data_IF_391420040463
#
_entry.id   IF_391420040463
#
_cell.length_a   1.000
_cell.length_b   1.000
_cell.length_c   1.000
_cell.angle_alpha   90.00
_cell.angle_beta   90.00
_cell.angle_gamma   90.00
#
_symmetry.space_group_name_H-M   'P 1'
#
loop_
_entity.id
_entity.type
_entity.pdbx_description
1 polymer ?
#
# COMPACT_ATOMS: atom_id res chain seq x y z
N UNK A 1 60.41 21.61 -9.93
CA UNK A 1 59.39 21.40 -10.95
C UNK A 1 57.75 21.20 -10.19
N UNK A 2 57.25 22.35 -11.33
CA UNK A 2 55.78 22.75 -10.44
C UNK A 2 54.70 22.45 -11.66
N UNK A 3 53.69 21.88 -10.88
CA UNK A 3 52.77 21.03 -11.46
C UNK A 3 51.40 21.85 -12.20
N UNK A 4 51.46 22.28 -13.01
CA UNK A 4 50.58 23.38 -13.99
C UNK A 4 48.54 22.35 -13.56
N UNK A 5 47.80 23.10 -13.01
CA UNK A 5 46.50 22.91 -12.81
C UNK A 5 45.63 23.59 -14.12
N UNK A 6 44.99 22.34 -14.83
CA UNK A 6 44.30 23.57 -16.01
C UNK A 6 42.88 23.29 -15.53
N UNK A 7 42.56 24.47 -15.45
CA UNK A 7 41.03 25.08 -14.82
C UNK A 7 40.21 24.33 -15.90
N UNK A 8 38.95 23.82 -15.15
CA UNK A 8 38.15 22.93 -16.08
C UNK A 8 36.56 24.00 -16.25
N UNK A 9 35.78 24.03 -17.62
CA UNK A 9 34.78 25.04 -17.66
C UNK A 9 33.68 24.58 -17.07
N UNK A 10 32.86 25.65 -16.61
CA UNK A 10 31.83 25.49 -15.21
C UNK A 10 31.13 25.65 -16.62
N UNK A 11 29.85 24.41 -16.96
CA UNK A 11 28.98 23.89 -17.39
C UNK A 11 27.70 25.18 -16.75
N UNK A 12 27.11 25.96 -17.41
CA UNK A 12 25.75 26.29 -17.24
C UNK A 12 24.67 25.48 -17.25
N UNK A 13 24.01 25.17 -15.72
CA UNK A 13 22.89 24.27 -15.51
C UNK A 13 21.93 24.99 -16.55
N UNK A 14 21.07 24.57 -17.20
CA UNK A 14 19.99 25.52 -18.00
C UNK A 14 18.75 25.40 -16.94
N UNK A 15 18.40 26.33 -16.32
CA UNK A 15 16.97 26.54 -16.28
C UNK A 15 16.33 26.52 -17.15
N UNK A 16 15.32 25.27 -17.20
CA UNK A 16 14.86 24.93 -17.65
C UNK A 16 13.91 23.14 -17.11
N UNK A 17 13.27 23.22 -16.15
CA UNK A 17 12.98 22.54 -15.72
C UNK A 17 11.57 23.29 -14.78
N UNK A 18 10.27 24.04 -15.69
CA UNK A 18 9.28 24.20 -15.35
C UNK A 18 8.30 23.38 -15.62
N UNK A 19 8.45 22.84 -13.66
CA UNK A 19 7.60 21.76 -13.61
C UNK A 19 5.89 22.32 -13.50
N UNK A 20 5.17 22.06 -14.15
CA UNK A 20 3.75 22.76 -14.67
C UNK A 20 3.11 22.98 -12.87
N UNK A 21 3.13 24.31 -13.15
CA UNK A 21 2.67 24.65 -11.71
C UNK A 21 0.91 23.63 -11.01
N UNK A 22 0.50 23.51 -9.90
CA UNK A 22 0.11 22.97 -9.54
C UNK A 22 -1.70 22.58 -10.00
N UNK A 23 -2.06 24.24 -10.64
CA UNK A 23 -3.54 24.58 -10.58
C UNK A 23 -4.01 24.53 -11.79
N UNK A 24 -3.49 23.43 -12.66
CA UNK A 24 -3.84 24.00 -14.25
C UNK A 24 -4.48 21.69 -13.96
N UNK A 25 -4.90 21.61 -13.39
CA UNK A 25 -5.21 20.01 -13.61
C UNK A 25 -6.80 20.36 -14.53
N UNK A 26 -6.69 19.75 -15.40
CA UNK A 26 -8.01 20.10 -17.16
C UNK A 26 -9.21 19.31 -16.11
N UNK A 27 -10.13 20.48 -16.12
CA UNK A 27 -11.85 19.95 -15.78
C UNK A 27 -12.19 18.19 -16.10
N UNK A 28 -12.02 17.55 -15.46
CA UNK A 28 -11.80 16.01 -15.23
C UNK A 28 -13.21 15.59 -15.88
N UNK A 29 -13.64 15.54 -17.22
CA UNK A 29 -14.89 14.83 -17.87
C UNK A 29 -15.11 13.33 -16.92
N UNK A 30 -15.90 12.94 -16.12
CA UNK A 30 -15.98 12.06 -15.39
C UNK A 30 -16.46 10.76 -16.12
N UNK A 31 -16.50 10.62 -17.32
CA UNK A 31 -16.44 9.42 -18.08
C UNK A 31 -15.35 8.65 -18.25
N UNK A 32 -13.86 9.27 -18.04
CA UNK A 32 -12.91 9.45 -18.30
C UNK A 32 -12.26 8.60 -17.31
N UNK A 33 -11.72 7.40 -17.07
CA UNK A 33 -11.09 6.99 -15.86
C UNK A 33 -9.67 7.20 -15.97
N UNK A 34 -9.47 8.77 -15.15
CA UNK A 34 -7.83 9.38 -14.90
C UNK A 34 -7.03 7.98 -14.02
N UNK A 35 -6.16 7.57 -14.15
CA UNK A 35 -4.77 7.00 -13.46
C UNK A 35 -3.58 7.51 -13.32
N UNK A 36 -2.86 7.55 -12.26
CA UNK A 36 -1.53 7.91 -12.46
C UNK A 36 -0.79 6.95 -11.74
N UNK A 37 0.66 6.88 -13.15
CA UNK A 37 1.34 5.58 -12.53
C UNK A 37 2.24 5.76 -11.37
N UNK A 38 2.88 4.57 -10.52
CA UNK A 38 3.12 4.68 -9.35
C UNK A 38 4.91 4.27 -9.64
N UNK A 39 5.25 4.38 -10.96
CA UNK A 39 6.44 4.46 -11.59
C UNK A 39 6.32 4.93 -12.57
N UNK A 40 8.05 4.65 -13.16
CA UNK A 40 8.41 5.98 -14.37
C UNK A 40 8.38 7.79 -13.61
N UNK A 41 7.44 8.40 -14.53
CA UNK A 41 7.96 9.71 -14.45
C UNK A 41 6.81 9.90 -13.48
N UNK A 42 5.40 9.12 -13.21
CA UNK A 42 4.63 9.14 -12.73
C UNK A 42 3.40 9.53 -13.38
N UNK A 43 3.17 9.70 -14.58
CA UNK A 43 2.20 10.06 -15.69
C UNK A 43 0.84 10.28 -15.05
N UNK A 44 -0.24 10.85 -15.40
CA UNK A 44 -1.48 11.22 -14.91
C UNK A 44 -2.33 10.84 -16.40
N UNK A 45 -3.33 10.06 -16.38
CA UNK A 45 -4.20 10.57 -17.94
C UNK A 45 -5.38 9.13 -18.08
N UNK A 46 -5.91 8.92 -18.77
CA UNK A 46 -6.79 7.98 -19.18
C UNK A 46 -6.15 6.84 -18.92
N UNK A 47 -6.71 6.18 -18.24
CA UNK A 47 -5.91 4.42 -17.86
C UNK A 47 -5.41 3.41 -19.42
N UNK A 48 -5.83 3.63 -20.49
CA UNK A 48 -5.37 3.03 -22.02
C UNK A 48 -3.72 3.97 -21.79
N UNK A 49 -4.12 5.21 -21.80
CA UNK A 49 -2.25 6.40 -22.01
C UNK A 49 -1.54 6.02 -21.37
N UNK A 50 -1.84 6.02 -20.04
CA UNK A 50 -0.38 5.76 -18.62
C UNK A 50 -0.39 4.11 -18.08
N UNK A 51 -1.36 3.37 -18.78
CA UNK A 51 -0.83 1.65 -18.47
C UNK A 51 0.62 1.35 -19.53
N UNK A 52 1.23 0.68 -18.56
CA UNK A 52 2.68 0.47 -19.19
C UNK A 52 3.17 -1.02 -19.00
N UNK A 53 3.26 -1.87 -19.83
CA UNK A 53 4.20 -3.19 -20.11
C UNK A 53 4.98 -3.17 -18.85
N UNK A 54 5.07 -4.08 -17.80
CA UNK A 54 6.09 -4.57 -16.67
C UNK A 54 7.42 -4.51 -17.29
N UNK A 55 7.75 -4.76 -18.75
CA UNK A 55 9.08 -4.77 -18.77
C UNK A 55 9.87 -3.67 -19.43
N UNK A 56 8.60 -2.85 -19.66
CA UNK A 56 9.28 -0.56 -19.99
C UNK A 56 8.73 0.00 -18.35
N UNK A 57 8.87 -0.97 -17.21
CA UNK A 57 8.87 0.01 -16.24
C UNK A 57 10.40 -0.01 -15.76
N UNK A 58 11.10 1.22 -16.20
CA UNK A 58 12.67 1.64 -15.13
C UNK A 58 12.84 2.22 -13.67
N UNK A 59 11.79 3.00 -12.84
CA UNK A 59 11.60 3.21 -11.86
C UNK A 59 10.31 2.74 -10.72
N UNK A 60 10.85 2.63 -9.99
CA UNK A 60 9.60 2.66 -8.98
C UNK A 60 9.52 4.30 -7.94
N UNK A 61 8.15 4.80 -7.77
CA UNK A 61 7.80 5.84 -7.52
C UNK A 61 7.10 5.75 -6.23
N UNK A 62 6.22 4.64 -6.41
CA UNK A 62 5.17 4.25 -4.79
C UNK A 62 5.26 2.87 -4.98
N UNK A 63 4.60 2.52 -3.55
CA UNK A 63 4.07 1.07 -3.19
C UNK A 63 2.74 1.70 -2.96
N UNK A 64 1.76 1.06 -3.91
CA UNK A 64 0.23 0.89 -3.20
C UNK A 64 -0.14 -0.52 -2.66
N UNK A 65 -1.39 -0.13 -1.77
CA UNK A 65 -1.77 -1.19 -0.91
C UNK A 65 -3.67 -0.84 -1.71
N UNK A 66 -3.89 -1.90 -2.04
CA UNK A 66 -5.02 -1.75 -2.38
C UNK A 66 -6.63 -2.08 -1.92
N UNK A 67 -6.88 -1.91 -0.70
CA UNK A 67 -7.86 -2.18 0.51
C UNK A 67 -9.50 -1.98 -0.37
N UNK A 68 -9.82 -3.16 -1.15
CA UNK A 68 -11.12 -3.26 -1.24
C UNK A 68 -11.89 -4.03 -0.18
N UNK A 69 -13.02 -3.82 0.35
CA UNK A 69 -13.70 -3.84 0.86
C UNK A 69 -14.44 -5.22 0.55
N UNK A 70 -14.54 -5.41 -0.23
CA UNK A 70 -15.62 -7.01 -1.19
C UNK A 70 -14.39 -8.03 -0.65
N UNK A 71 -13.28 -8.02 -0.42
CA UNK A 71 -12.31 -8.76 0.68
C UNK A 71 -12.02 -8.72 1.82
N UNK A 72 -12.91 -7.74 2.63
CA UNK A 72 -12.68 -7.68 3.94
C UNK A 72 -14.57 -8.58 4.64
N UNK A 73 -13.72 -8.73 5.97
CA UNK A 73 -15.18 -9.54 6.85
C UNK A 73 -16.02 -8.49 7.16
N UNK A 74 -17.07 -8.51 6.59
CA UNK A 74 -18.38 -7.61 6.46
C UNK A 74 -18.51 -7.46 7.86
N UNK A 75 -18.37 -8.25 9.19
CA UNK A 75 -18.10 -7.41 10.44
C UNK A 75 -17.94 -6.74 11.00
N UNK A 76 -16.24 -6.32 10.12
CA UNK A 76 -15.40 -5.21 10.73
C UNK A 76 -16.40 -4.08 10.15
N UNK A 77 -17.33 -4.15 9.60
CA UNK A 77 -17.80 -2.64 9.31
C UNK A 77 -19.50 -2.50 9.94
N UNK A 78 -19.67 -1.92 10.20
CA UNK A 78 -21.57 -1.41 10.45
C UNK A 78 -22.46 -1.34 8.86
N UNK A 79 -23.03 -2.55 8.41
CA UNK A 79 -23.80 -2.20 7.09
C UNK A 79 -24.88 -1.12 6.87
N UNK A 80 -25.17 -0.21 7.97
CA UNK A 80 -25.92 1.00 7.76
C UNK A 80 -25.42 1.81 6.56
N UNK A 81 -25.92 1.83 5.38
CA UNK A 81 -26.11 2.53 4.13
C UNK A 81 -24.99 4.11 4.40
N UNK A 82 -23.94 4.17 4.11
CA UNK A 82 -23.06 5.46 4.20
C UNK A 82 -21.71 5.15 3.66
N UNK A 83 -20.82 6.15 3.16
CA UNK A 83 -19.67 6.34 2.52
C UNK A 83 -18.84 5.51 2.96
N UNK A 84 -18.65 3.73 2.70
CA UNK A 84 -18.36 2.62 3.02
C UNK A 84 -16.65 3.14 3.73
N UNK A 85 -15.69 3.27 2.70
CA UNK A 85 -14.52 3.71 2.29
C UNK A 85 -13.99 4.29 3.75
N UNK A 86 -14.54 5.60 4.07
CA UNK A 86 -14.35 6.59 4.85
C UNK A 86 -14.62 5.89 6.90
N UNK A 87 -15.58 5.13 6.75
CA UNK A 87 -15.74 4.49 7.90
C UNK A 87 -14.98 3.66 7.81
N UNK A 88 -14.44 2.93 7.08
CA UNK A 88 -13.63 1.86 7.18
C UNK A 88 -11.99 1.86 7.84
N UNK A 89 -12.16 3.37 6.87
CA UNK A 89 -10.12 3.87 7.54
C UNK A 89 -10.35 4.32 8.78
N UNK A 90 -11.53 4.96 9.30
CA UNK A 90 -11.78 5.69 10.26
C UNK A 90 -11.96 4.70 12.18
N UNK A 91 -12.70 3.67 11.31
CA UNK A 91 -12.96 2.06 12.47
C UNK A 91 -11.87 0.88 12.48
N UNK A 92 -11.31 0.98 11.34
CA UNK A 92 -10.53 -0.03 11.41
C UNK A 92 -8.55 0.29 10.91
N UNK A 93 -8.62 0.78 9.06
CA UNK A 93 -7.62 0.94 9.04
C UNK A 93 -6.38 1.74 9.29
N UNK A 94 -7.26 2.71 10.01
CA UNK A 94 -6.40 4.03 10.63
C UNK A 94 -5.63 3.55 11.51
N UNK A 95 -6.14 2.38 12.62
CA UNK A 95 -5.37 1.56 13.66
C UNK A 95 -4.46 0.78 13.38
N UNK A 96 -4.51 0.02 11.75
CA UNK A 96 -3.25 -0.81 11.79
C UNK A 96 -2.26 -0.01 11.18
N UNK A 97 -2.28 1.08 10.19
CA UNK A 97 -1.83 2.25 10.47
C UNK A 97 -0.37 3.06 11.83
N UNK A 98 -1.59 3.61 12.35
CA UNK A 98 -1.00 3.95 13.62
C UNK A 98 -0.16 3.10 14.74
N UNK A 99 -0.46 2.10 14.55
CA UNK A 99 0.23 0.89 15.41
C UNK A 99 2.16 0.53 14.59
N UNK A 100 1.98 0.79 13.16
CA UNK A 100 3.13 0.25 12.67
C UNK A 100 3.78 1.97 12.42
N UNK A 101 5.69 2.18 12.62
CA UNK A 101 6.00 2.99 12.13
C UNK A 101 6.04 3.23 10.50
N UNK A 102 6.47 2.37 9.89
CA UNK A 102 6.80 2.11 8.68
C UNK A 102 5.07 2.32 7.32
N UNK A 103 4.07 1.96 8.52
CA UNK A 103 2.55 1.94 7.63
C UNK A 103 2.22 3.26 7.95
N UNK A 104 2.68 3.84 8.96
CA UNK A 104 2.48 5.71 10.02
C UNK A 104 2.56 6.61 8.55
N UNK A 105 3.33 5.90 8.05
CA UNK A 105 4.10 7.22 6.99
C UNK A 105 3.12 7.17 5.50
N UNK A 106 1.86 5.88 5.25
CA UNK A 106 1.53 5.98 4.21
C UNK A 106 0.36 6.79 4.06
N UNK A 107 -0.09 7.94 3.04
CA UNK A 107 -0.97 8.30 2.32
C UNK A 107 -2.15 7.83 1.86
N UNK A 108 -3.23 8.08 2.33
CA UNK A 108 -4.75 7.21 2.20
C UNK A 108 -5.58 7.84 1.65
N UNK A 109 -6.16 7.19 0.63
CA UNK A 109 -7.02 7.74 -0.15
C UNK A 109 -8.86 7.05 -0.24
N UNK A 110 -9.15 7.89 -0.56
CA UNK A 110 -10.92 7.09 -0.83
C UNK A 110 -10.99 7.19 -1.99
N UNK A 111 -11.39 6.06 -2.62
CA UNK A 111 -11.64 5.80 -4.10
C UNK A 111 -12.40 5.55 -4.31
N UNK A 112 -13.45 5.45 -3.94
CA UNK A 112 -14.83 5.70 -3.80
C UNK A 112 -15.46 3.99 -3.67
N UNK A 113 -14.85 2.89 -3.94
CA UNK A 113 -14.92 2.12 -2.93
C UNK A 113 -14.35 1.54 -2.06
N UNK A 114 -13.17 2.00 -2.27
CA UNK A 114 -12.59 1.35 -1.44
C UNK A 114 -11.03 2.31 -1.13
N UNK A 115 -10.32 1.47 -0.56
CA UNK A 115 -8.84 2.70 -0.19
C UNK A 115 -7.51 2.27 -0.88
N UNK A 116 -7.26 3.69 -1.40
CA UNK A 116 -5.59 3.14 -1.69
C UNK A 116 -4.41 3.94 -0.59
N UNK A 117 -3.46 2.79 -0.54
CA UNK A 117 -2.29 3.22 0.98
C UNK A 117 -1.48 3.30 -0.02
N UNK A 118 -0.76 3.98 -0.37
CA UNK A 118 0.15 4.52 -1.09
C UNK A 118 1.84 5.19 -0.56
N UNK A 119 2.81 4.39 -0.64
CA UNK A 119 4.35 5.07 0.34
C UNK A 119 4.95 5.22 -0.97
N UNK A 120 5.14 6.34 -0.74
CA UNK A 120 5.66 7.16 -1.82
C UNK A 120 7.37 6.97 -1.39
N UNK A 121 8.21 6.56 -1.97
CA UNK A 121 9.40 6.68 -2.38
C UNK A 121 10.14 7.72 -2.58
N UNK A 122 11.67 8.66 -1.67
CA UNK A 122 12.25 9.07 -1.96
C UNK A 122 13.47 8.82 -1.33
N UNK A 123 14.92 8.56 -2.15
CA UNK A 123 14.64 8.59 -4.13
C UNK A 123 13.51 7.88 -4.41
N UNK A 124 13.60 7.92 -5.52
CA UNK A 124 12.83 7.06 -6.46
C UNK A 124 13.61 5.76 -6.50
N UNK A 125 13.46 4.55 -6.43
CA UNK A 125 14.26 3.61 -7.15
C UNK A 125 14.16 3.29 -8.94
N UNK A 126 15.58 2.77 -8.78
CA UNK A 126 15.62 2.63 -10.48
C UNK A 126 16.46 1.40 -10.16
N UNK A 127 15.51 1.06 -11.67
CA UNK A 127 15.93 -0.27 -12.01
C UNK A 127 17.18 -0.78 -13.06
N UNK A 128 18.43 -1.43 -12.68
CA UNK A 128 19.70 -1.63 -13.67
C UNK A 128 19.15 -2.28 -14.71
N UNK A 129 18.22 -3.21 -14.32
CA UNK A 129 18.06 -4.52 -15.30
C UNK A 129 16.94 -4.82 -14.75
N UNK A 130 16.50 -5.99 -15.52
CA UNK A 130 15.47 -7.26 -15.22
C UNK A 130 15.63 -7.60 -13.88
N UNK A 131 16.34 -8.52 -13.21
CA UNK A 131 17.09 -8.95 -12.06
C UNK A 131 16.60 -7.99 -10.86
N UNK A 132 16.67 -6.47 -11.24
CA UNK A 132 16.41 -5.50 -9.78
C UNK A 132 14.91 -5.54 -9.65
N UNK A 133 14.30 -5.29 -11.41
CA UNK A 133 12.94 -5.24 -10.95
C UNK A 133 11.67 -6.45 -10.80
N UNK A 134 12.81 -7.55 -10.70
CA UNK A 134 12.22 -8.73 -10.22
C UNK A 134 12.31 -8.72 -8.75
N UNK A 135 13.55 -8.09 -8.48
CA UNK A 135 13.81 -7.84 -6.90
C UNK A 135 12.64 -7.18 -6.33
N UNK A 136 12.53 -6.34 -6.86
CA UNK A 136 11.50 -5.17 -6.40
C UNK A 136 10.25 -5.24 -6.26
N UNK A 137 9.53 -6.13 -7.94
CA UNK A 137 8.67 -7.07 -7.33
C UNK A 137 8.10 -7.89 -6.66
N UNK A 138 9.61 -8.98 -6.25
CA UNK A 138 8.75 -9.03 -4.60
C UNK A 138 9.01 -8.53 -3.54
N UNK A 139 9.58 -7.55 -3.49
CA UNK A 139 9.50 -6.02 -2.62
C UNK A 139 8.03 -5.66 -2.27
N UNK A 140 7.58 -5.50 -3.27
CA UNK A 140 6.09 -4.59 -3.41
C UNK A 140 4.78 -5.43 -3.12
N UNK A 141 5.35 -7.22 -3.45
CA UNK A 141 4.48 -8.08 -3.02
C UNK A 141 4.47 -8.44 -1.68
N UNK A 142 5.40 -8.18 -0.80
CA UNK A 142 5.87 -8.48 0.73
C UNK A 142 4.97 -7.35 1.01
N UNK A 143 5.24 -6.41 1.23
CA UNK A 143 4.93 -4.92 1.66
C UNK A 143 2.99 -5.23 1.39
N UNK A 144 2.33 -5.40 -0.08
CA UNK A 144 1.08 -5.71 -0.22
C UNK A 144 0.39 -6.48 1.15
N UNK A 145 1.19 -7.48 1.27
CA UNK A 145 0.76 -8.87 1.68
C UNK A 145 1.07 -8.44 3.56
N UNK A 146 1.17 -7.53 4.05
CA UNK A 146 1.03 -7.27 5.19
C UNK A 146 -0.06 -6.93 5.80
N UNK A 147 -1.45 -6.24 5.12
CA UNK A 147 -2.54 -5.80 5.32
C UNK A 147 -3.62 -6.92 4.16
N UNK A 148 -4.41 -6.82 5.31
CA UNK A 148 -5.84 -7.12 4.78
C UNK A 148 -6.17 -6.32 3.27
N UNK A 149 -5.90 -7.08 2.02
CA UNK A 149 -5.96 -5.92 0.90
C UNK A 149 -6.03 -7.12 0.12
N UNK A 150 -6.59 -6.65 -1.51
CA UNK A 150 -6.78 -7.40 -2.69
C UNK A 150 -5.76 -8.26 -2.54
N UNK A 151 -5.56 -9.96 -2.95
CA UNK A 151 -4.46 -10.87 -3.33
C UNK A 151 -4.33 -10.45 -4.09
N UNK A 152 -4.73 -9.91 -5.26
CA UNK A 152 -4.50 -9.48 -6.65
C UNK A 152 -3.98 -8.37 -7.31
N UNK A 153 -3.95 -7.42 -6.19
CA UNK A 153 -3.64 -6.39 -6.85
C UNK A 153 -2.51 -5.92 -7.76
N UNK A 154 -2.31 -5.06 -8.53
CA UNK A 154 -1.25 -5.08 -9.80
C UNK A 154 0.14 -4.87 -9.78
N UNK A 155 0.58 -5.38 -8.14
CA UNK A 155 1.98 -5.20 -7.72
C UNK A 155 2.92 -3.89 -8.36
N UNK A 156 4.24 -4.23 -9.12
CA UNK A 156 4.68 -3.05 -9.93
C UNK A 156 4.09 -2.34 -10.73
N UNK A 157 2.86 -2.61 -11.65
CA UNK A 157 2.23 -2.24 -12.65
C UNK A 157 1.29 -1.39 -11.95
N UNK A 158 1.01 -1.34 -10.76
CA UNK A 158 -0.18 -0.42 -10.26
C UNK A 158 -0.53 1.15 -10.69
N UNK A 159 -1.45 0.96 -10.78
CA UNK A 159 -2.25 2.78 -11.18
C UNK A 159 -3.31 3.05 -10.43
N UNK A 160 -2.85 3.58 -9.49
CA UNK A 160 -4.00 4.70 -8.74
C UNK A 160 -4.33 5.51 -9.51
N UNK A 161 -5.09 6.25 -8.65
CA UNK A 161 -6.82 7.56 -9.27
C UNK A 161 -5.50 8.85 -8.11
N UNK A 162 -5.57 9.80 -8.79
CA UNK A 162 -5.20 10.94 -8.30
C UNK A 162 -6.35 11.85 -7.78
N UNK A 163 -5.75 12.36 -6.56
CA UNK A 163 -6.85 13.41 -5.76
C UNK A 163 -7.63 14.50 -6.67
N UNK A 164 -9.02 14.39 -6.50
CA UNK A 164 -9.61 14.81 -6.97
C UNK A 164 -10.36 14.64 -8.25
N UNK A 165 -9.68 13.39 -9.14
CA UNK A 165 -10.42 12.98 -10.26
C UNK A 165 -12.05 11.90 -10.25
N UNK A 166 -12.51 11.81 -10.48
CA UNK A 166 -13.81 11.11 -10.67
C UNK A 166 -13.62 9.58 -11.23
N UNK A 167 -14.03 8.56 -10.00
CA UNK A 167 -14.01 7.13 -10.33
C UNK A 167 -15.47 7.02 -11.24
N UNK A 168 -14.93 6.82 -12.89
CA UNK A 168 -15.93 6.65 -13.15
C UNK A 168 -17.23 5.51 -13.09
N UNK A 169 -16.93 4.30 -12.21
CA UNK A 169 -17.45 3.17 -11.75
C UNK A 169 -18.60 3.45 -10.79
N UNK A 170 -17.75 4.77 -10.01
CA UNK A 170 -18.94 4.68 -9.12
C UNK A 170 -19.56 6.47 -9.02
N UNK A 171 -18.75 6.92 -9.97
CA UNK A 171 -19.13 8.55 -10.22
C UNK A 171 -18.64 9.90 -8.79
N UNK A 172 -18.03 9.17 -8.10
CA UNK A 172 -17.51 9.36 -6.94
C UNK A 172 -15.98 9.87 -7.34
N UNK A 173 -15.50 11.48 -6.24
CA UNK A 173 -13.89 11.89 -6.28
C UNK A 173 -13.66 11.36 -5.09
N UNK A 174 -12.11 11.40 -6.16
CA UNK A 174 -11.23 10.73 -5.15
C UNK A 174 -10.75 11.48 -4.40
N UNK A 175 -10.98 10.99 -2.36
CA UNK A 175 -10.74 12.51 -1.53
C UNK A 175 -9.27 11.72 -1.15
N UNK A 176 -8.14 12.69 -0.37
CA UNK A 176 -7.15 12.60 0.76
C UNK A 176 -8.08 12.17 1.23
N UNK A 177 -7.72 10.99 2.54
CA UNK A 177 -8.18 10.98 3.62
C UNK A 177 -6.79 11.28 4.86
N UNK A 178 -5.59 10.81 4.77
CA UNK A 178 -4.30 11.26 5.36
C UNK A 178 -3.52 11.79 4.39
N UNK A 179 -2.36 12.46 4.84
CA UNK A 179 -1.31 12.90 4.33
C UNK A 179 0.07 11.74 4.67
N UNK A 180 0.54 11.40 3.45
CA UNK A 180 1.62 10.51 4.31
C UNK A 180 2.91 11.33 4.09
N UNK A 181 4.25 11.11 4.41
CA UNK A 181 5.56 10.92 4.46
C UNK A 181 6.53 10.30 3.63
N UNK A 182 7.51 10.83 2.35
CA UNK A 182 8.39 9.62 2.30
C UNK A 182 8.76 8.99 2.98
N UNK A 183 9.26 7.60 2.15
CA UNK A 183 9.99 6.00 2.81
C UNK A 183 11.37 6.28 1.92
N UNK A 184 12.37 5.79 2.43
CA UNK A 184 13.84 5.89 1.35
C UNK A 184 13.43 4.32 1.10
N UNK A 185 13.86 4.06 -0.22
CA UNK A 185 14.52 2.52 -0.23
C UNK A 185 14.60 1.85 0.49
N UNK A 186 15.79 1.93 1.51
CA UNK A 186 16.20 1.32 2.62
C UNK A 186 15.25 1.23 3.78
N UNK A 187 14.20 2.12 4.10
CA UNK A 187 13.78 1.76 5.19
C UNK A 187 12.23 0.48 4.29
N UNK A 188 11.93 0.52 3.23
CA UNK A 188 11.17 -0.53 2.97
C UNK A 188 11.67 -1.71 3.26
N UNK A 189 13.43 -1.84 2.67
CA UNK A 189 14.26 -3.11 2.87
C UNK A 189 14.12 -3.45 3.78
N UNK A 190 14.11 -2.38 4.80
CA UNK A 190 14.32 -3.18 6.34
C UNK A 190 13.00 -3.40 7.05
N UNK A 191 12.17 -2.87 6.12
CA UNK A 191 10.91 -3.20 6.93
C UNK A 191 10.19 -5.14 5.99
N UNK A 192 10.95 -5.00 5.05
CA UNK A 192 10.60 -6.65 4.73
C UNK A 192 11.84 -7.81 4.92
N UNK A 193 13.23 -7.28 5.58
CA UNK A 193 14.04 -7.94 6.17
C UNK A 193 13.34 -8.53 7.86
N UNK A 194 12.31 -7.33 8.32
CA UNK A 194 11.79 -7.57 9.60
C UNK A 194 10.55 -8.19 9.35
N UNK A 195 9.89 -8.35 8.60
CA UNK A 195 9.03 -9.38 8.08
C UNK A 195 9.45 -10.75 8.13
N UNK A 196 10.58 -11.14 6.98
CA UNK A 196 11.54 -12.25 6.90
C UNK A 196 11.89 -12.80 8.12
N UNK A 197 12.39 -11.93 9.28
CA UNK A 197 12.91 -12.51 10.65
C UNK A 197 11.24 -12.93 11.55
N UNK A 198 10.41 -12.25 11.48
CA UNK A 198 8.93 -12.52 12.58
C UNK A 198 7.95 -12.38 11.54
N UNK A 199 7.45 -12.61 10.50
CA UNK A 199 6.37 -12.62 9.63
C UNK A 199 5.43 -12.48 10.55
N UNK A 200 4.63 -13.67 11.69
CA UNK A 200 3.07 -13.36 12.35
C UNK A 200 3.31 -12.58 13.65
N UNK A 201 4.80 -12.13 14.24
CA UNK A 201 4.82 -11.32 14.91
C UNK A 201 5.08 -9.67 14.73
N UNK A 202 5.22 -9.56 13.19
CA UNK A 202 4.93 -8.60 12.62
C UNK A 202 3.84 -8.04 12.23
N UNK A 203 2.93 -8.98 11.42
CA UNK A 203 1.91 -8.58 10.93
C UNK A 203 0.65 -8.66 12.13
N UNK A 204 0.96 -9.46 13.23
CA UNK A 204 -0.14 -9.37 14.25
C UNK A 204 0.47 -8.11 14.85
N UNK A 205 1.29 -7.48 15.26
CA UNK A 205 1.78 -5.88 15.86
C UNK A 205 0.85 -5.08 15.07
N UNK A 206 0.89 -4.95 13.58
CA UNK A 206 0.52 -4.17 12.68
C UNK A 206 -1.23 -4.48 13.18
N UNK A 207 -1.91 -5.47 12.63
CA UNK A 207 -3.34 -5.83 12.90
C UNK A 207 -4.24 -5.76 14.26
N UNK A 208 -3.02 -6.22 15.28
CA UNK A 208 -3.76 -5.82 16.92
C UNK A 208 -2.94 -4.91 18.04
N UNK A 209 -1.70 -4.36 17.49
CA UNK A 209 -0.66 -3.41 18.17
C UNK A 209 -0.27 -4.03 19.79
N UNK A 210 -0.52 -5.55 19.38
CA UNK A 210 0.45 -6.14 20.69
C UNK A 210 1.09 -7.40 20.26
N UNK A 211 1.85 -8.20 20.87
CA UNK A 211 2.93 -9.61 20.85
C UNK A 211 1.85 -10.53 21.54
N UNK A 212 0.84 -9.97 22.49
CA UNK A 212 -0.04 -10.76 23.26
C UNK A 212 -1.75 -10.26 23.20
N UNK A 213 -2.47 -11.07 22.35
CA UNK A 213 -3.79 -10.52 22.10
C UNK A 213 -4.80 -11.22 23.02
N UNK A 214 -5.66 -10.66 23.61
CA UNK A 214 -6.85 -11.13 24.78
C UNK A 214 -8.60 -10.44 24.41
N UNK A 215 -9.09 -11.14 24.28
CA UNK A 215 -9.36 -13.03 23.64
C UNK A 215 -8.50 -12.75 22.54
N UNK A 216 -8.01 -14.47 22.16
CA UNK A 216 -7.34 -14.50 21.37
C UNK A 216 -8.15 -14.47 20.08
N UNK A 217 -7.88 -13.76 18.87
CA UNK A 217 -8.47 -13.02 18.01
C UNK A 217 -9.50 -14.38 17.08
N UNK A 218 -8.80 -15.27 17.05
CA UNK A 218 -9.17 -17.10 16.76
C UNK A 218 -10.56 -17.40 17.16
N UNK A 219 -10.15 -17.86 18.54
CA UNK A 219 -11.49 -18.44 18.91
C UNK A 219 -12.48 -17.70 20.00
N UNK A 220 -12.16 -16.50 20.67
CA UNK A 220 -12.99 -15.44 20.98
C UNK A 220 -13.37 -16.12 22.50
N UNK A 221 -12.69 -17.11 22.63
CA UNK A 221 -12.77 -17.30 23.97
C UNK A 221 -12.69 -16.74 25.44
N UNK A 222 -13.37 -16.53 26.37
CA UNK A 222 -12.79 -15.29 27.15
C UNK A 222 -11.68 -16.12 28.13
N UNK A 223 -10.94 -14.92 28.58
CA UNK A 223 -9.81 -15.71 28.83
C UNK A 223 -8.69 -16.22 28.45
N UNK A 224 -8.89 -15.81 26.97
CA UNK A 224 -7.78 -16.88 26.32
C UNK A 224 -6.89 -16.06 25.57
N UNK A 225 -5.74 -16.50 24.97
CA UNK A 225 -4.65 -15.26 25.12
C UNK A 225 -3.94 -16.01 23.85
N UNK A 226 -3.29 -15.28 22.48
CA UNK A 226 -3.04 -15.44 21.28
C UNK A 226 -1.37 -14.89 21.69
N UNK A 227 -0.50 -15.63 21.92
CA UNK A 227 1.02 -14.98 21.90
C UNK A 227 1.18 -14.75 20.77
N UNK A 228 2.30 -13.87 19.53
CA UNK A 228 2.50 -13.98 18.51
C UNK A 228 3.74 -13.99 18.87
N UNK A 229 4.54 -15.71 18.96
CA UNK A 229 5.46 -15.47 17.94
C UNK A 229 6.06 -14.90 16.93
N UNK A 230 7.54 -15.28 16.63
CA UNK A 230 8.11 -14.80 15.16
C UNK A 230 7.58 -15.62 13.82
N UNK A 231 7.31 -17.07 14.18
CA UNK A 231 6.90 -17.70 12.69
C UNK A 231 5.01 -17.32 12.61
N UNK A 232 4.76 -17.80 14.29
CA UNK A 232 3.55 -18.65 14.65
C UNK A 232 2.76 -17.68 15.41
N UNK A 233 1.60 -17.93 15.60
CA UNK A 233 0.80 -17.74 17.19
C UNK A 233 0.27 -18.84 17.76
N UNK A 234 0.32 -18.80 18.97
CA UNK A 234 0.20 -19.74 20.14
C UNK A 234 -1.18 -19.34 20.92
N UNK A 235 -2.10 -20.39 21.22
CA UNK A 235 -3.52 -19.95 21.24
C UNK A 235 -3.53 -20.93 22.70
N UNK A 236 -3.36 -20.32 23.94
CA UNK A 236 -3.23 -21.03 25.03
C UNK A 236 -4.67 -21.56 25.47
N UNK A 237 -5.55 -21.66 25.01
CA UNK A 237 -7.04 -22.28 25.37
C UNK A 237 -7.40 -22.82 24.46
N UNK A 238 -7.58 -22.52 23.14
CA UNK A 238 -8.35 -23.59 22.09
C UNK A 238 -7.39 -23.94 20.72
N UNK A 239 -7.38 -22.93 20.02
CA UNK A 239 -6.80 -23.18 19.24
C UNK A 239 -5.34 -23.98 18.50
N UNK A 240 -4.69 -23.70 19.63
CA UNK A 240 -2.83 -24.16 19.61
C UNK A 240 -2.34 -23.35 18.44
N UNK A 241 -1.83 -24.05 17.49
CA UNK A 241 -0.99 -23.16 16.83
C UNK A 241 -1.83 -22.48 15.83
N UNK A 242 -1.51 -21.21 15.62
CA UNK A 242 -2.26 -20.26 14.84
C UNK A 242 -1.39 -20.00 13.72
N UNK A 243 -1.53 -19.93 12.27
CA UNK A 243 -0.87 -19.66 11.00
C UNK A 243 -1.50 -17.75 10.61
N UNK A 244 -0.61 -17.64 9.67
CA UNK A 244 -0.73 -16.35 9.05
C UNK A 244 -2.08 -16.47 8.46
N UNK A 245 -2.26 -17.05 7.80
CA UNK A 245 -3.81 -17.33 7.21
C UNK A 245 -4.74 -17.43 7.62
N UNK A 246 -4.81 -18.19 9.46
CA UNK A 246 -5.90 -17.54 9.93
C UNK A 246 -6.27 -16.72 10.80
N UNK A 247 -4.67 -15.87 10.95
CA UNK A 247 -4.60 -14.22 11.88
C UNK A 247 -5.48 -13.62 10.29
N UNK A 248 -5.28 -13.78 9.46
CA UNK A 248 -5.68 -12.93 8.26
C UNK A 248 -7.19 -13.13 7.73
N UNK A 249 -7.75 -14.51 8.19
CA UNK A 249 -9.00 -14.78 8.33
C UNK A 249 -10.07 -14.34 9.19
N UNK A 250 -9.39 -13.26 10.42
CA UNK A 250 -10.30 -12.53 10.58
C UNK A 250 -10.64 -10.73 10.37
N UNK A 251 -10.04 -10.76 9.66
CA UNK A 251 -10.00 -9.78 8.48
C UNK A 251 -10.28 -9.75 7.40
N UNK A 252 -10.28 -11.08 6.82
CA UNK A 252 -11.04 -11.01 5.30
C UNK A 252 -11.76 -11.66 5.57
N UNK A 253 -12.84 -11.55 4.26
CA UNK A 253 -14.23 -12.82 3.87
C UNK A 253 -13.84 -14.19 3.20
N UNK A 254 -14.69 -15.38 4.05
CA UNK A 254 -14.24 -16.11 3.48
C UNK A 254 -14.45 -16.55 1.72
N UNK A 255 -13.10 -16.93 1.34
CA UNK A 255 -13.45 -17.33 -0.19
C UNK A 255 -14.37 -17.58 -0.72
N UNK A 256 -15.10 -18.90 -0.20
CA UNK A 256 -16.02 -19.27 -0.60
C UNK A 256 -17.20 -18.69 -0.39
N UNK A 257 -17.65 -17.37 -0.12
CA UNK A 257 -18.54 -16.23 -0.16
C UNK A 257 -18.46 -15.47 -1.05
N UNK A 258 -17.00 -15.89 -1.50
CA UNK A 258 -16.74 -14.72 -2.91
C UNK A 258 -17.08 -14.85 -4.05
N UNK A 259 -18.17 -16.38 -4.02
CA UNK A 259 -18.40 -16.82 -5.76
C UNK A 259 -19.91 -17.40 -6.18
N UNK A 260 -21.05 -16.13 -6.40
CA UNK A 260 -21.73 -16.20 -6.61
C UNK A 260 -22.58 -14.57 -8.04
N UNK A 261 -21.48 -14.11 -7.75
CA UNK A 261 -21.86 -12.75 -9.22
C UNK A 261 -21.29 -13.14 -10.24
#
# INVERSE_FOLDING_TARGET
MGTVRKNRPSRKRGDGDERPSPEQRPDKDPRVDWREQTFNAGDVGPVEQVSTPLDLITTLRMIMVDIDPQHLNPVLFDDGKGTFASRLYHQTVRHWLDRDPFWGRATVLNTGTGLHLQLHLDPVVEFAGPADRDLWGAVVRSVQNTLPSDPNAPGLTALTRPVGSVNSKTNRTVKLLRPGTPVTPDAVLEFVDKLRRRPFATIASILHGADRITPCPICKTDGSTLAALDRVGRCYARCGTVKLAQLFGTFMSDPATQGEE
#
